data_IF_636406236080
#
_entry.id   IF_636406236080
#
_cell.length_a   1.000
_cell.length_b   1.000
_cell.length_c   1.000
_cell.angle_alpha   90.00
_cell.angle_beta   90.00
_cell.angle_gamma   90.00
#
_symmetry.space_group_name_H-M   'P 1'
#
loop_
_entity.id
_entity.type
_entity.pdbx_description
1 polymer ?
#
# COMPACT_ATOMS: atom_id res chain seq x y z
N UNK A 1 11.55 16.51 12.84
CA UNK A 1 12.43 17.07 11.68
C UNK A 1 12.12 15.75 10.78
N UNK A 2 11.77 16.43 9.54
CA UNK A 2 10.75 15.93 8.55
C UNK A 2 11.72 14.81 7.72
N UNK A 3 11.42 13.77 7.38
CA UNK A 3 12.17 12.65 6.55
C UNK A 3 11.70 12.25 5.63
N UNK A 4 11.91 10.89 4.70
CA UNK A 4 11.12 9.88 3.92
C UNK A 4 10.97 8.74 5.05
N UNK A 5 10.34 7.96 5.08
CA UNK A 5 10.58 6.66 5.74
C UNK A 5 10.92 5.39 4.73
N UNK A 6 11.67 4.36 5.17
CA UNK A 6 11.89 3.68 4.30
C UNK A 6 11.32 2.34 4.82
N UNK A 7 11.12 1.63 3.57
CA UNK A 7 10.52 0.63 3.78
C UNK A 7 10.78 -0.68 5.04
N UNK A 8 12.32 -0.73 5.17
CA UNK A 8 12.83 -1.31 6.61
C UNK A 8 12.11 -1.26 7.83
N UNK A 9 12.05 0.72 7.79
CA UNK A 9 11.67 0.77 9.31
C UNK A 9 10.06 0.65 9.88
N UNK A 10 9.09 0.67 8.40
CA UNK A 10 7.85 0.12 8.47
C UNK A 10 7.82 -0.84 8.87
N UNK A 11 8.51 -2.11 8.09
CA UNK A 11 8.14 -3.88 8.17
C UNK A 11 8.77 -3.84 9.95
N UNK A 12 9.93 -3.09 10.07
CA UNK A 12 10.60 -3.83 11.34
C UNK A 12 9.24 -2.91 12.77
N UNK A 13 8.89 -2.45 12.79
CA UNK A 13 7.69 -1.53 13.21
C UNK A 13 6.15 -2.45 13.51
N UNK A 14 6.09 -2.71 12.08
CA UNK A 14 4.79 -3.85 11.75
C UNK A 14 5.04 -4.82 12.20
N UNK A 15 5.98 -5.45 12.31
CA UNK A 15 6.45 -7.24 12.35
C UNK A 15 7.20 -7.51 13.94
N UNK A 16 7.33 -6.23 14.71
CA UNK A 16 8.09 -6.30 15.85
C UNK A 16 9.66 -7.04 15.89
N UNK A 17 10.03 -7.38 14.29
CA UNK A 17 10.87 -8.17 14.29
C UNK A 17 12.47 -7.06 13.69
N UNK A 18 13.84 -7.54 13.76
CA UNK A 18 14.48 -7.83 15.31
C UNK A 18 13.50 -6.84 16.54
N UNK A 19 13.65 -7.14 17.50
CA UNK A 19 12.89 -6.82 18.54
C UNK A 19 13.73 -5.47 18.82
N UNK A 20 14.79 -5.56 19.11
CA UNK A 20 15.52 -4.24 19.30
C UNK A 20 15.18 -2.85 18.09
N UNK A 21 16.00 -3.48 16.99
CA UNK A 21 15.33 -2.32 15.72
C UNK A 21 13.87 -2.21 15.72
N UNK A 22 13.25 -2.92 15.84
CA UNK A 22 11.28 -2.70 16.38
C UNK A 22 11.15 -1.68 16.99
N UNK A 23 11.66 -1.74 18.41
CA UNK A 23 11.40 -0.56 19.21
C UNK A 23 11.59 0.48 19.25
N UNK A 24 13.21 0.74 18.15
CA UNK A 24 13.66 1.42 18.05
C UNK A 24 12.80 2.43 16.84
N UNK A 25 12.46 1.55 15.95
CA UNK A 25 11.64 1.85 14.75
C UNK A 25 10.23 2.37 15.36
N UNK A 26 9.37 2.29 16.20
CA UNK A 26 8.30 2.16 16.98
C UNK A 26 8.37 3.89 17.35
N UNK A 27 9.10 4.13 18.05
CA UNK A 27 9.69 4.74 18.67
C UNK A 27 10.30 6.27 18.48
N UNK A 28 10.80 6.05 16.92
CA UNK A 28 10.94 6.94 16.27
C UNK A 28 9.37 7.39 14.75
N UNK A 29 8.93 6.80 14.77
CA UNK A 29 7.43 6.61 14.33
C UNK A 29 6.39 7.72 15.55
N UNK A 30 6.57 7.13 16.79
CA UNK A 30 5.67 8.01 17.25
C UNK A 30 6.14 9.62 18.11
N UNK A 31 7.25 10.04 17.58
CA UNK A 31 8.66 10.73 17.87
C UNK A 31 8.84 12.18 17.28
N UNK A 32 8.73 11.68 16.02
CA UNK A 32 9.16 12.14 14.36
C UNK A 32 7.66 13.26 14.28
N UNK A 33 8.19 14.52 13.90
CA UNK A 33 7.40 14.77 12.76
C UNK A 33 7.23 14.48 10.97
N UNK A 34 6.19 15.55 10.29
CA UNK A 34 6.55 15.20 8.59
C UNK A 34 6.98 14.37 7.96
N UNK A 35 6.90 13.17 8.63
CA UNK A 35 7.48 11.75 8.39
C UNK A 35 6.64 11.10 6.55
N UNK A 36 7.67 11.12 5.60
CA UNK A 36 6.97 11.14 4.27
C UNK A 36 7.04 9.78 3.82
N UNK A 37 5.33 9.25 3.58
CA UNK A 37 5.13 7.74 3.06
C UNK A 37 4.55 7.52 1.43
N UNK A 38 5.89 7.25 0.56
CA UNK A 38 5.21 7.16 -0.36
C UNK A 38 4.54 5.79 -0.68
N UNK A 39 3.76 5.94 -1.98
CA UNK A 39 2.90 4.80 -2.77
C UNK A 39 3.76 3.93 -3.04
N UNK A 40 5.16 4.01 -3.77
CA UNK A 40 6.08 3.06 -3.61
C UNK A 40 6.81 2.23 -2.39
N UNK A 41 6.79 2.83 -1.34
CA UNK A 41 7.30 2.26 -0.07
C UNK A 41 6.58 1.53 0.42
N UNK A 42 5.17 1.95 0.63
CA UNK A 42 3.47 1.35 0.65
C UNK A 42 4.00 0.20 0.13
N UNK A 43 4.02 0.19 -1.36
CA UNK A 43 3.44 -1.09 -2.07
C UNK A 43 4.88 -2.14 -1.81
N UNK A 44 5.90 -1.80 -1.34
CA UNK A 44 7.50 -2.70 -1.33
C UNK A 44 7.05 -3.40 0.24
N UNK A 45 6.11 -2.46 1.04
CA UNK A 45 5.82 -2.86 2.60
C UNK A 45 4.97 -4.19 2.57
N UNK A 46 4.01 -3.59 1.49
CA UNK A 46 2.58 -4.54 1.50
C UNK A 46 3.61 -6.05 1.15
N UNK A 47 4.42 -5.63 -0.61
CA UNK A 47 5.03 -7.16 -1.06
C UNK A 47 6.03 -7.96 0.63
N UNK A 48 6.91 -7.39 1.25
CA UNK A 48 7.60 -7.85 2.10
C UNK A 48 6.83 -8.53 3.27
N UNK A 49 5.57 -8.24 3.59
CA UNK A 49 4.50 -8.52 4.58
C UNK A 49 4.16 -10.14 3.59
N UNK A 50 3.41 -9.93 2.62
CA UNK A 50 2.82 -11.10 2.02
C UNK A 50 3.87 -12.04 2.13
N UNK A 51 5.34 -11.61 1.07
CA UNK A 51 6.12 -12.68 0.83
C UNK A 51 7.27 -13.10 1.48
N UNK A 52 7.62 -12.51 2.48
CA UNK A 52 8.58 -13.11 3.46
C UNK A 52 7.95 -13.78 4.96
N UNK A 53 6.86 -12.87 5.22
CA UNK A 53 6.27 -12.82 6.47
C UNK A 53 5.27 -13.25 6.31
N UNK A 54 4.40 -13.97 5.82
CA UNK A 54 3.10 -14.80 5.17
C UNK A 54 1.74 -13.99 5.92
N UNK A 55 1.97 -12.57 6.21
CA UNK A 55 0.91 -12.01 7.08
C UNK A 55 -0.28 -12.02 5.94
N UNK A 56 -1.57 -12.39 6.42
CA UNK A 56 -2.59 -12.50 5.53
C UNK A 56 -3.31 -11.02 5.23
N UNK A 57 -4.07 -10.91 4.20
CA UNK A 57 -4.32 -9.77 3.32
C UNK A 57 -4.66 -9.07 4.33
N UNK A 58 -5.72 -9.17 4.82
CA UNK A 58 -7.03 -8.01 5.82
C UNK A 58 -5.66 -7.39 6.81
N UNK A 59 -4.86 -8.54 7.71
CA UNK A 59 -4.12 -7.44 8.47
C UNK A 59 -2.90 -6.72 7.72
N UNK A 60 -2.75 -7.05 6.18
CA UNK A 60 -1.66 -6.09 6.12
C UNK A 60 -2.58 -5.04 5.29
N UNK A 61 -3.75 -5.13 5.00
CA UNK A 61 -4.82 -3.51 5.02
C UNK A 61 -4.64 -2.79 6.30
N UNK A 62 -5.10 -3.80 7.62
CA UNK A 62 -5.18 -2.82 8.68
C UNK A 62 -4.01 -2.21 8.86
N UNK A 63 -2.80 -2.75 8.81
CA UNK A 63 -1.47 -2.30 9.25
C UNK A 63 -0.98 -1.37 8.37
N UNK A 64 -1.31 -0.98 7.23
CA UNK A 64 -1.39 0.06 6.05
C UNK A 64 -1.93 1.37 6.75
N UNK A 65 -3.56 0.83 7.12
CA UNK A 65 -4.79 1.81 7.31
C UNK A 65 -4.12 2.52 8.83
N UNK A 66 -3.11 1.55 9.55
CA UNK A 66 -2.82 2.54 10.81
C UNK A 66 -2.02 2.85 10.46
N UNK A 67 -0.57 2.86 9.58
CA UNK A 67 0.01 3.74 9.34
C UNK A 67 0.07 5.00 8.57
N UNK A 68 -1.26 5.34 8.38
CA UNK A 68 -1.91 6.55 7.57
C UNK A 68 -2.69 7.04 8.63
N UNK A 69 -2.78 6.54 10.02
CA UNK A 69 -3.49 6.83 11.28
C UNK A 69 -2.74 7.86 11.95
N UNK A 70 -1.17 7.16 11.76
CA UNK A 70 -0.29 8.13 12.80
C UNK A 70 0.01 9.61 12.65
N UNK A 71 0.06 10.12 13.01
CA UNK A 71 -0.05 11.79 13.40
C UNK A 71 1.30 12.62 12.56
N UNK A 72 2.19 11.41 12.74
CA UNK A 72 3.54 12.37 11.81
C UNK A 72 3.37 11.58 10.84
N UNK A 73 2.85 10.88 9.80
CA UNK A 73 2.75 10.18 8.68
C UNK A 73 2.03 10.88 7.60
N UNK A 74 2.70 11.62 6.35
CA UNK A 74 1.76 12.08 5.28
C UNK A 74 2.31 11.04 4.52
N UNK A 75 1.13 10.85 3.30
CA UNK A 75 1.18 10.84 2.22
C UNK A 75 0.56 11.56 1.19
N UNK A 76 0.84 11.49 0.06
CA UNK A 76 0.73 12.12 -1.29
C UNK A 76 0.00 12.65 -1.48
N UNK A 77 -1.79 11.54 -1.43
CA UNK A 77 -2.60 11.56 -1.72
C UNK A 77 -3.47 10.65 -0.47
N UNK A 78 -3.81 10.58 0.29
CA UNK A 78 -4.74 9.72 1.05
C UNK A 78 -6.06 9.15 0.58
N UNK A 79 -6.70 9.82 -0.20
CA UNK A 79 -7.82 9.31 -1.08
C UNK A 79 -7.59 8.33 -1.86
N UNK A 80 -6.56 8.47 -2.68
CA UNK A 80 -5.93 7.53 -3.58
C UNK A 80 -5.65 5.94 -2.77
N UNK A 81 -4.75 6.45 -1.49
CA UNK A 81 -3.93 5.12 -1.34
C UNK A 81 -5.00 4.29 -0.36
N UNK A 82 -5.75 5.16 0.42
CA UNK A 82 -6.50 4.54 1.34
C UNK A 82 -7.59 3.63 0.06
N UNK A 83 -8.07 4.06 -1.03
CA UNK A 83 -8.72 3.30 -1.94
C UNK A 83 -8.16 2.09 -2.39
N UNK A 84 -6.87 2.09 -2.75
CA UNK A 84 -5.79 1.05 -3.76
C UNK A 84 -6.19 0.15 -2.35
N UNK A 85 -6.06 -0.04 -0.74
CA UNK A 85 -6.20 -0.72 0.24
C UNK A 85 -7.20 -1.27 0.03
N UNK A 86 -8.06 -0.48 -0.10
CA UNK A 86 -9.91 -1.15 0.28
C UNK A 86 -10.13 -2.02 -1.21
N UNK A 87 -9.40 -2.18 -2.48
CA UNK A 87 -9.49 -2.71 -4.00
C UNK A 87 -8.60 -4.03 -3.63
N UNK A 88 -7.15 -3.58 -2.93
CA UNK A 88 -6.66 -4.45 -2.38
C UNK A 88 -6.89 -6.14 -1.40
N UNK A 89 -7.67 -5.29 -0.53
CA UNK A 89 -8.75 -5.81 0.36
C UNK A 89 -9.62 -7.18 0.65
N UNK A 90 -10.61 -5.85 -0.84
CA UNK A 90 -12.29 -6.30 -0.38
C UNK A 90 -11.97 -7.41 -2.25
N UNK A 91 -11.46 -6.95 -3.72
CA UNK A 91 -11.41 -7.24 -4.33
C UNK A 91 -10.12 -8.40 -4.64
N UNK A 92 -9.26 -8.52 -3.85
CA UNK A 92 -8.11 -9.55 -3.77
C UNK A 92 -7.22 -9.70 -5.23
N UNK A 93 -7.26 -8.13 -5.20
CA UNK A 93 -6.23 -8.20 -6.54
C UNK A 93 -4.79 -7.98 -5.68
N UNK A 94 -3.63 -8.11 -6.51
CA UNK A 94 -2.20 -7.58 -6.20
C UNK A 94 -2.21 -6.06 -6.24
N UNK A 95 -1.33 -5.43 -4.93
CA UNK A 95 -1.57 -4.25 -4.58
C UNK A 95 -1.18 -3.43 -5.42
N UNK A 96 -0.02 -4.10 -6.48
CA UNK A 96 0.37 -3.06 -7.74
C UNK A 96 -1.23 -2.76 -8.31
N UNK A 97 -2.09 -3.95 -8.96
CA UNK A 97 -3.03 -3.71 -9.48
C UNK A 97 -4.14 -2.95 -9.06
N UNK A 98 -4.13 -3.23 -7.40
CA UNK A 98 -5.32 -2.45 -7.32
C UNK A 98 -5.15 -1.30 -6.88
N UNK A 99 -3.49 -0.68 -6.82
CA UNK A 99 -3.44 0.72 -7.26
C UNK A 99 -3.72 1.40 -8.60
N UNK A 100 -3.39 0.60 -9.95
CA UNK A 100 -3.61 0.85 -10.94
C UNK A 100 -5.14 1.17 -11.23
N UNK A 101 -6.08 0.57 -10.92
CA UNK A 101 -6.87 0.59 -9.96
C UNK A 101 -7.57 1.63 -9.53
N UNK A 102 -7.35 2.24 -8.57
CA UNK A 102 -7.47 3.29 -7.74
C UNK A 102 -7.06 4.37 -8.78
N UNK A 103 -6.12 4.77 -9.29
CA UNK A 103 -5.56 5.50 -10.49
C UNK A 103 -6.35 5.81 -11.25
N UNK A 104 -7.23 4.79 -12.19
CA UNK A 104 -7.82 4.79 -12.94
C UNK A 104 -9.32 5.09 -12.33
N UNK A 105 -9.69 5.18 -11.56
CA UNK A 105 -10.66 5.81 -10.77
C UNK A 105 -10.71 7.23 -10.59
N UNK A 106 -9.77 7.64 -10.14
CA UNK A 106 -9.27 8.88 -9.48
C UNK A 106 -8.93 10.19 -10.52
N UNK A 107 -8.54 9.67 -11.81
CA UNK A 107 -8.17 10.21 -12.99
C UNK A 107 -9.79 10.35 -13.75
N UNK A 108 -10.91 9.53 -13.76
CA UNK A 108 -11.74 9.31 -14.99
C UNK A 108 -11.66 8.40 -15.71
N UNK A 109 -9.82 7.95 -16.19
CA UNK A 109 -9.87 7.30 -17.29
C UNK A 109 -10.53 6.14 -17.64
N UNK A 110 -10.94 5.55 -15.88
CA UNK A 110 -11.44 4.08 -16.01
C UNK A 110 -11.26 3.00 -16.54
N UNK A 111 -9.75 2.74 -17.50
CA UNK A 111 -9.29 1.82 -17.74
C UNK A 111 -8.07 1.41 -17.76
N UNK A 112 -8.09 -0.04 -17.62
CA UNK A 112 -6.17 -0.25 -17.49
C UNK A 112 -5.76 -1.49 -18.45
N UNK A 113 -5.24 -1.15 -18.60
CA UNK A 113 -4.27 -2.04 -20.29
C UNK A 113 -3.67 -3.24 -19.58
N UNK A 114 -4.39 -4.87 -19.71
CA UNK A 114 -3.67 -5.61 -18.32
C UNK A 114 -4.22 -6.99 -19.45
N UNK A 115 -2.83 -8.03 -19.15
CA UNK A 115 -3.47 -9.02 -19.64
C UNK A 115 -3.94 -9.92 -18.40
N UNK A 116 -3.84 -9.36 -17.09
CA UNK A 116 -4.43 -10.36 -15.61
C UNK A 116 -5.95 -9.66 -15.64
N UNK A 117 -6.84 -10.96 -15.70
CA UNK A 117 -8.10 -10.73 -15.46
C UNK A 117 -8.75 -10.65 -14.03
N UNK A 118 -7.55 -10.79 -12.96
CA UNK A 118 -8.17 -10.10 -11.59
C UNK A 118 -9.08 -8.68 -11.39
N UNK A 119 -8.42 -7.79 -12.96
CA UNK A 119 -9.14 -6.47 -12.39
C UNK A 119 -9.97 -6.25 -12.85
N UNK A 120 -10.56 -7.24 -13.54
CA UNK A 120 -12.62 -7.55 -14.07
C UNK A 120 -12.77 -7.77 -12.58
N UNK A 121 -12.52 -8.13 -11.40
CA UNK A 121 -13.36 -8.30 -10.30
C UNK A 121 -13.76 -6.66 -10.15
N UNK A 122 -13.33 -5.53 -10.35
CA UNK A 122 -13.39 -4.29 -9.85
C UNK A 122 -14.84 -3.80 -10.96
N UNK A 123 -15.99 -3.69 -10.66
CA UNK A 123 -16.75 -3.61 -11.94
C UNK A 123 -16.53 -1.17 -12.14
N UNK A 124 -15.62 -0.76 -11.37
CA UNK A 124 -15.16 0.86 -11.45
C UNK A 124 -14.90 1.21 -13.12
N UNK A 125 -13.90 -0.29 -13.25
CA UNK A 125 -13.11 0.22 -14.14
C UNK A 125 -13.29 -1.11 -15.24
N UNK A 126 -12.55 -1.17 -16.91
CA UNK A 126 -12.58 -1.77 -17.70
C UNK A 126 -11.07 -1.97 -17.91
N UNK A 127 -11.00 -3.43 -17.95
CA UNK A 127 -9.92 -4.20 -18.45
C UNK A 127 -9.88 -4.12 -20.12
N UNK A 128 -9.01 -3.78 -20.54
CA UNK A 128 -8.46 -3.45 -21.81
C UNK A 128 -7.31 -4.30 -21.94
N UNK A 129 -7.42 -5.74 -22.77
CA UNK A 129 -6.55 -6.43 -23.54
C UNK A 129 -5.76 -6.28 -24.39
N UNK A 130 -4.33 -6.19 -25.03
CA UNK A 130 -3.69 -5.86 -25.96
C UNK A 130 -4.35 -7.19 -27.07
N UNK A 131 -4.34 -6.38 -28.17
CA UNK A 131 -5.21 -6.98 -29.38
C UNK A 131 -4.05 -7.93 -29.74
N UNK A 132 -4.35 -9.52 -30.62
CA UNK A 132 -3.33 -9.86 -31.05
C UNK A 132 -2.75 -8.98 -32.67
N UNK A 133 -1.54 -9.24 -32.86
CA UNK A 133 -1.53 -8.61 -33.72
C UNK A 133 -1.71 -9.04 -35.44
#
# INVERSE_FOLDING_TARGET
MSAFVDTNVLVRHLTGDPPEMAARATAYLAAEDDLFLTDLVVAETVYVLESFYEVPRTQIAEAIRSLMALGSVIVVDRGLLLRAVEVYETHRLDFAEAYLVACAESTGVSRVASFDRTIDRVGTVVRVEPATQ
#
